data_IF_082721157506
#
_entry.id   IF_082721157506
#
_cell.length_a   1.000
_cell.length_b   1.000
_cell.length_c   1.000
_cell.angle_alpha   90.00
_cell.angle_beta   90.00
_cell.angle_gamma   90.00
#
_symmetry.space_group_name_H-M   'P 1'
#
loop_
_entity.id
_entity.type
_entity.pdbx_description
1 polymer ?
#
# COMPACT_ATOMS: atom_id res chain seq x y z
N UNK A 1 8.99 21.42 21.33
CA UNK A 1 9.82 20.57 21.58
C UNK A 1 9.81 19.95 22.92
N UNK A 2 9.05 18.58 23.03
CA UNK A 2 9.67 17.89 24.25
C UNK A 2 10.60 17.87 25.01
N UNK A 3 10.74 18.18 26.18
CA UNK A 3 12.28 18.17 27.17
C UNK A 3 12.82 16.62 27.50
N UNK A 4 14.27 16.87 27.45
CA UNK A 4 14.34 15.30 27.93
C UNK A 4 14.02 14.31 28.89
N UNK A 5 13.34 15.09 29.79
CA UNK A 5 12.59 14.35 30.94
C UNK A 5 11.61 13.77 30.47
N UNK A 6 10.74 14.05 29.64
CA UNK A 6 9.80 13.73 29.24
C UNK A 6 10.14 12.66 28.31
N UNK A 7 10.96 12.19 27.10
CA UNK A 7 11.52 11.40 26.90
C UNK A 7 12.26 10.08 27.81
N UNK A 8 12.57 10.27 28.69
CA UNK A 8 12.76 9.38 29.87
C UNK A 8 11.39 8.29 30.79
N UNK A 9 10.44 9.84 31.09
CA UNK A 9 9.57 9.21 31.71
C UNK A 9 8.14 8.43 31.04
N UNK A 10 8.56 8.79 28.97
CA UNK A 10 8.01 8.14 28.49
C UNK A 10 8.53 6.42 28.24
N UNK A 11 9.88 6.20 27.83
CA UNK A 11 10.55 5.00 27.72
C UNK A 11 10.23 4.15 29.57
N UNK A 12 10.28 5.09 30.62
CA UNK A 12 10.26 4.46 31.94
C UNK A 12 8.98 3.78 32.11
N UNK A 13 7.75 4.20 31.32
CA UNK A 13 6.48 4.04 31.73
C UNK A 13 6.18 2.55 30.95
N UNK A 14 7.26 2.71 29.97
CA UNK A 14 6.64 1.54 28.70
C UNK A 14 7.63 -0.37 29.41
N UNK A 15 8.95 0.60 30.15
CA UNK A 15 9.68 -0.65 30.71
C UNK A 15 8.74 -1.10 32.00
N UNK A 16 7.46 -0.56 32.70
CA UNK A 16 7.40 -1.12 33.64
C UNK A 16 6.35 -1.92 33.32
N UNK A 17 5.75 -2.24 32.11
CA UNK A 17 4.66 -3.26 31.51
C UNK A 17 5.09 -4.23 30.79
N UNK A 18 6.61 -4.26 30.26
CA UNK A 18 6.93 -5.21 29.77
C UNK A 18 7.62 -6.34 30.73
N UNK A 19 6.92 -7.68 30.00
CA UNK A 19 7.89 -8.55 31.11
C UNK A 19 9.24 -8.96 30.94
N UNK A 20 10.15 -9.64 31.51
CA UNK A 20 11.34 -9.68 31.23
C UNK A 20 11.48 -10.57 30.01
N UNK A 21 10.73 -11.23 29.41
CA UNK A 21 10.88 -12.18 28.27
C UNK A 21 10.94 -11.17 27.06
N UNK A 22 9.90 -9.73 27.22
CA UNK A 22 9.74 -9.42 26.32
C UNK A 22 11.16 -7.72 25.87
N UNK A 23 11.87 -7.62 27.31
CA UNK A 23 12.95 -7.02 27.22
C UNK A 23 14.00 -7.75 26.80
N UNK A 24 14.40 -9.04 26.89
CA UNK A 24 14.92 -9.81 25.93
C UNK A 24 15.12 -9.79 24.70
N UNK A 25 13.39 -10.05 24.15
CA UNK A 25 13.36 -10.05 22.34
C UNK A 25 13.82 -8.64 22.15
N UNK A 26 13.20 -6.97 22.85
CA UNK A 26 13.67 -6.06 22.30
C UNK A 26 15.29 -5.89 22.24
N UNK A 27 16.26 -6.93 22.85
CA UNK A 27 17.35 -6.86 23.35
C UNK A 27 17.84 -7.45 22.24
N UNK A 28 17.21 -8.87 21.20
CA UNK A 28 17.46 -9.45 20.68
C UNK A 28 17.16 -8.70 18.93
N UNK A 29 16.43 -8.02 18.64
CA UNK A 29 16.84 -6.75 18.10
C UNK A 29 17.14 -6.04 17.84
N UNK A 30 18.94 -6.21 18.13
CA UNK A 30 20.02 -6.06 17.94
C UNK A 30 20.67 -4.50 17.06
N UNK A 31 19.39 -3.90 16.43
CA UNK A 31 19.63 -1.95 15.70
C UNK A 31 19.48 -1.37 16.61
N UNK A 32 19.41 -0.37 17.60
CA UNK A 32 19.01 0.89 17.69
C UNK A 32 18.32 1.16 17.70
N UNK A 33 18.38 1.52 16.22
CA UNK A 33 17.78 2.26 14.73
C UNK A 33 16.59 1.52 14.42
N UNK A 34 16.64 0.72 14.35
CA UNK A 34 15.22 -0.29 13.98
C UNK A 34 14.00 -0.11 14.90
N UNK A 35 14.30 -0.42 16.17
CA UNK A 35 13.64 -0.34 17.28
C UNK A 35 13.18 1.23 17.69
N UNK A 36 14.33 2.30 17.11
CA UNK A 36 13.92 3.62 17.19
C UNK A 36 12.99 4.17 15.77
N UNK A 37 13.17 3.54 14.63
CA UNK A 37 12.46 3.83 13.50
C UNK A 37 11.10 3.20 13.64
N UNK A 38 10.77 2.42 14.34
CA UNK A 38 9.30 1.64 14.30
C UNK A 38 8.58 1.67 15.26
N UNK A 39 9.56 2.39 16.39
CA UNK A 39 8.97 2.58 17.69
C UNK A 39 7.72 2.71 17.98
N UNK A 40 7.12 3.84 17.04
CA UNK A 40 5.85 4.29 17.21
C UNK A 40 4.59 3.20 16.43
N UNK A 41 4.78 2.03 15.53
CA UNK A 41 4.37 1.40 15.53
C UNK A 41 4.19 -0.33 16.34
N UNK A 42 5.31 -0.40 16.95
CA UNK A 42 5.31 -1.37 18.07
C UNK A 42 4.82 -0.81 19.30
N UNK A 43 4.69 0.08 19.28
CA UNK A 43 3.87 0.83 21.15
C UNK A 43 2.34 0.59 20.61
N UNK A 44 2.06 0.22 19.60
CA UNK A 44 0.32 -0.14 19.07
C UNK A 44 0.24 -1.36 20.07
N UNK A 45 -0.94 -1.87 21.07
CA UNK A 45 -0.92 -3.26 21.55
C UNK A 45 -1.05 -4.54 20.78
N UNK A 46 -2.00 -3.90 19.63
CA UNK A 46 -2.44 -4.86 18.50
C UNK A 46 -0.69 -5.25 18.00
N UNK A 47 0.06 -3.88 17.28
CA UNK A 47 0.77 -4.50 16.82
C UNK A 47 1.93 -5.20 17.39
N UNK A 48 2.67 -4.59 18.19
CA UNK A 48 3.56 -5.33 19.21
C UNK A 48 4.82 -5.12 18.47
N UNK A 49 5.85 -5.98 18.73
CA UNK A 49 7.00 -6.44 18.08
C UNK A 49 6.58 -7.16 17.34
N UNK A 50 5.88 -8.38 17.44
CA UNK A 50 5.51 -9.15 16.68
C UNK A 50 4.73 -8.78 15.42
N UNK A 51 3.70 -7.93 15.38
CA UNK A 51 3.03 -7.44 14.53
C UNK A 51 4.04 -6.49 13.58
N UNK A 52 4.81 -5.96 13.93
CA UNK A 52 6.41 -5.24 13.39
C UNK A 52 7.24 -6.44 12.42
N UNK A 53 7.40 -7.35 13.06
CA UNK A 53 8.04 -8.45 12.23
C UNK A 53 7.64 -8.82 11.23
N UNK A 54 5.82 -9.26 11.12
CA UNK A 54 4.85 -9.44 9.98
C UNK A 54 5.31 -8.83 8.91
N UNK A 55 5.24 -7.53 9.83
CA UNK A 55 5.68 -6.42 8.72
C UNK A 55 7.22 -6.62 7.79
N UNK A 56 8.04 -6.26 8.61
CA UNK A 56 9.29 -6.67 8.23
C UNK A 56 9.72 -7.95 7.17
N UNK A 57 8.74 -9.13 7.41
CA UNK A 57 8.80 -10.00 6.83
C UNK A 57 8.04 -10.27 5.48
N UNK A 58 6.79 -9.28 4.95
CA UNK A 58 5.92 -9.59 4.32
C UNK A 58 6.72 -8.99 2.84
N UNK A 59 6.00 -9.46 1.34
CA UNK A 59 6.53 -9.09 0.66
C UNK A 59 5.17 -8.65 -0.13
N UNK A 60 5.21 -7.08 -0.45
CA UNK A 60 4.12 -6.58 -0.57
C UNK A 60 4.38 -6.25 -2.58
N UNK A 61 3.51 -6.44 -3.94
CA UNK A 61 3.36 -6.35 -4.98
C UNK A 61 2.27 -4.90 -5.11
N UNK A 62 2.86 -3.77 -5.76
CA UNK A 62 2.17 -2.42 -6.05
C UNK A 62 2.09 -2.84 -7.39
N UNK A 63 0.97 -2.48 -7.90
CA UNK A 63 0.81 -2.42 -9.66
C UNK A 63 0.55 -1.14 -9.67
N UNK A 64 1.16 -0.13 -10.43
CA UNK A 64 1.43 1.14 -11.00
C UNK A 64 1.89 1.78 -9.42
N UNK A 65 2.57 3.29 -9.65
CA UNK A 65 3.76 3.97 -9.67
C UNK A 65 2.84 5.17 -9.40
N UNK A 66 1.82 5.84 -10.00
CA UNK A 66 0.78 6.77 -10.17
C UNK A 66 -0.08 7.02 -8.55
N UNK A 67 -0.82 7.63 -8.99
CA UNK A 67 -1.24 8.51 -8.35
C UNK A 67 -2.05 8.04 -6.75
N UNK A 68 -2.42 6.61 -6.65
CA UNK A 68 -2.73 5.87 -5.66
C UNK A 68 -1.70 5.15 -5.65
N UNK A 69 -0.60 4.46 -6.26
CA UNK A 69 0.35 3.62 -5.87
C UNK A 69 1.64 4.93 -4.69
N UNK A 70 1.81 5.81 -5.26
CA UNK A 70 2.79 6.93 -4.89
C UNK A 70 2.34 6.67 -2.94
N UNK A 71 0.81 7.10 -2.62
CA UNK A 71 0.95 6.61 -1.04
C UNK A 71 1.17 5.28 -0.82
N UNK A 72 0.71 4.45 -1.65
CA UNK A 72 0.76 3.06 -0.89
C UNK A 72 2.40 2.66 -0.95
N UNK A 73 3.40 3.09 -1.93
CA UNK A 73 4.46 2.82 -1.57
C UNK A 73 5.12 3.67 -0.65
N UNK A 74 4.72 5.08 -0.88
CA UNK A 74 5.60 5.79 0.96
C UNK A 74 5.05 5.07 2.12
N UNK A 75 3.90 4.43 2.24
CA UNK A 75 3.81 4.34 3.70
C UNK A 75 3.92 2.87 3.65
N UNK A 76 4.00 2.11 2.47
CA UNK A 76 4.42 0.53 3.38
C UNK A 76 5.95 0.52 3.40
N UNK A 77 6.60 1.65 2.58
CA UNK A 77 7.77 1.56 3.10
C UNK A 77 8.37 2.24 4.01
N UNK A 78 7.57 3.31 4.82
CA UNK A 78 7.65 4.05 5.75
C UNK A 78 7.66 2.81 6.89
N UNK A 79 6.56 2.36 7.04
CA UNK A 79 5.81 1.22 8.41
C UNK A 79 7.03 -0.37 8.08
N UNK A 80 8.42 -0.15 7.38
CA UNK A 80 8.79 -1.22 7.07
C UNK A 80 8.74 -2.77 6.42
N UNK A 81 7.85 -2.52 5.80
CA UNK A 81 7.67 -3.54 4.99
C UNK A 81 9.17 -4.22 4.11
N UNK A 82 9.01 -5.73 4.72
CA UNK A 82 10.25 -6.44 4.15
C UNK A 82 10.95 -6.28 2.36
N UNK A 83 9.80 -7.02 1.71
CA UNK A 83 9.76 -6.63 0.25
C UNK A 83 8.79 -5.66 -0.27
N UNK A 84 9.14 -4.52 -0.98
CA UNK A 84 8.33 -3.86 -1.86
C UNK A 84 8.45 -4.37 -3.13
N UNK A 85 7.37 -5.23 -3.80
CA UNK A 85 7.52 -5.16 -5.63
C UNK A 85 6.86 -3.61 -6.11
N UNK A 86 7.45 -3.03 -7.06
CA UNK A 86 6.88 -1.94 -7.67
C UNK A 86 7.13 -2.09 -9.37
N UNK A 87 5.44 -2.66 -9.98
CA UNK A 87 5.21 -2.45 -11.60
C UNK A 87 4.80 -1.15 -11.74
N UNK A 88 5.66 -0.76 -13.26
CA UNK A 88 4.88 0.20 -13.84
C UNK A 88 5.77 0.68 -15.01
N UNK A 89 5.55 0.87 -16.22
CA UNK A 89 6.18 1.12 -17.69
C UNK A 89 6.32 2.07 -18.25
N UNK A 90 5.43 3.67 -17.05
CA UNK A 90 5.51 4.94 -17.58
C UNK A 90 6.84 5.47 -17.26
N UNK A 91 7.42 6.75 -18.02
CA UNK A 91 7.77 7.70 -17.24
C UNK A 91 7.28 9.00 -16.07
N UNK A 92 7.67 9.66 -15.73
CA UNK A 92 6.92 10.58 -14.67
C UNK A 92 7.14 11.67 -15.65
N UNK A 93 6.09 12.08 -15.65
CA UNK A 93 5.69 13.35 -16.49
C UNK A 93 5.09 14.73 -15.60
N UNK A 94 5.48 15.58 -16.01
CA UNK A 94 5.22 16.73 -15.50
C UNK A 94 4.34 17.15 -14.78
N UNK A 95 2.85 16.80 -15.22
CA UNK A 95 1.29 16.83 -15.05
C UNK A 95 1.21 15.80 -13.81
N UNK A 96 1.90 14.60 -13.50
CA UNK A 96 1.86 13.81 -12.55
C UNK A 96 2.21 14.50 -11.10
N UNK A 97 3.03 15.23 -11.10
CA UNK A 97 4.01 15.90 -10.14
C UNK A 97 2.81 16.42 -9.12
N UNK A 98 1.25 16.61 -9.58
CA UNK A 98 0.34 17.37 -8.62
C UNK A 98 -0.19 16.42 -7.67
N UNK A 99 -0.07 15.18 -7.96
CA UNK A 99 -0.79 13.73 -6.87
C UNK A 99 0.31 12.64 -6.57
N UNK A 100 1.55 12.28 -7.90
CA UNK A 100 2.15 11.38 -8.06
C UNK A 100 3.64 11.77 -6.47
N UNK A 101 3.21 11.79 -5.55
CA UNK A 101 4.33 12.65 -4.30
C UNK A 101 5.82 12.05 -4.05
N UNK A 102 5.76 10.80 -4.39
CA UNK A 102 6.88 9.93 -4.69
C UNK A 102 7.93 10.83 -5.64
N UNK A 103 7.46 11.06 -6.59
CA UNK A 103 8.18 11.59 -7.70
C UNK A 103 8.32 12.94 -7.75
N UNK A 104 9.45 13.43 -7.92
CA UNK A 104 9.58 14.85 -8.54
C UNK A 104 10.50 15.30 -9.61
N UNK A 105 10.45 16.79 -9.48
CA UNK A 105 10.92 17.55 -11.22
C UNK A 105 12.33 16.44 -11.55
N UNK A 106 13.37 16.01 -11.02
CA UNK A 106 14.61 15.45 -11.38
C UNK A 106 14.24 14.02 -12.25
N UNK A 107 13.01 13.75 -11.69
CA UNK A 107 12.77 12.19 -12.42
C UNK A 107 11.41 12.21 -13.94
N UNK A 108 11.34 13.93 -14.19
CA UNK A 108 10.78 13.61 -15.65
C UNK A 108 11.32 13.47 -16.38
N UNK A 109 10.94 12.59 -17.21
CA UNK A 109 11.32 11.79 -18.44
C UNK A 109 12.38 10.85 -18.14
N UNK A 110 12.02 10.21 -17.01
CA UNK A 110 12.57 8.80 -16.87
C UNK A 110 11.66 7.96 -15.44
N UNK A 111 12.24 6.50 -15.62
CA UNK A 111 10.88 5.71 -15.76
C UNK A 111 10.36 5.82 -14.28
N UNK A 112 8.98 5.49 -13.69
CA UNK A 112 8.64 5.45 -12.50
C UNK A 112 9.04 5.17 -11.15
N UNK A 113 9.66 3.72 -12.00
CA UNK A 113 9.77 2.69 -11.23
C UNK A 113 11.32 2.91 -10.84
N UNK A 114 12.18 3.81 -11.42
CA UNK A 114 13.43 4.37 -10.89
C UNK A 114 13.32 5.51 -10.10
N UNK A 115 12.38 6.46 -10.02
CA UNK A 115 11.98 7.52 -9.40
C UNK A 115 11.45 6.78 -7.95
N UNK A 116 10.57 6.01 -8.11
CA UNK A 116 10.11 4.91 -6.94
C UNK A 116 11.26 4.53 -5.91
N UNK A 117 12.12 3.83 -6.90
CA UNK A 117 13.37 3.50 -5.95
C UNK A 117 14.12 4.40 -5.17
N UNK A 118 14.53 5.41 -6.13
CA UNK A 118 15.10 5.88 -5.14
C UNK A 118 14.19 7.25 -3.99
N UNK A 119 13.06 7.61 -4.10
CA UNK A 119 12.21 7.72 -2.81
C UNK A 119 12.45 6.19 -2.08
N UNK A 120 12.36 5.23 -2.17
CA UNK A 120 12.18 4.18 -0.94
C UNK A 120 13.65 4.11 -0.27
N UNK A 121 14.71 4.00 -1.10
CA UNK A 121 16.19 4.06 -0.74
C UNK A 121 16.23 4.97 0.63
N UNK A 122 15.84 6.52 0.22
CA UNK A 122 15.63 7.70 0.60
C UNK A 122 15.32 7.49 2.19
N UNK A 123 14.07 7.32 1.75
CA UNK A 123 13.29 7.08 3.07
C UNK A 123 13.64 6.07 3.95
N UNK A 124 13.59 4.42 3.34
CA UNK A 124 13.20 3.54 4.22
C UNK A 124 14.55 2.36 3.74
N UNK A 125 16.45 2.72 3.48
CA UNK A 125 16.94 1.60 2.79
C UNK A 125 17.21 0.62 3.22
N UNK A 126 16.32 0.11 4.44
CA UNK A 126 16.05 -1.69 5.00
C UNK A 126 15.13 -2.05 4.17
N UNK A 127 13.99 -1.43 3.15
CA UNK A 127 13.38 -1.91 2.51
C UNK A 127 13.61 -2.26 1.74
N UNK A 128 13.27 -4.04 1.03
CA UNK A 128 13.83 -4.42 -0.31
C UNK A 128 13.31 -4.07 -1.00
N UNK A 129 13.82 -3.05 -2.16
CA UNK A 129 12.55 -2.65 -2.99
C UNK A 129 12.74 -3.80 -4.36
N UNK A 130 12.10 -3.81 -5.01
CA UNK A 130 12.19 -4.72 -6.38
C UNK A 130 11.44 -4.29 -7.28
N UNK A 131 11.98 -3.72 -8.30
CA UNK A 131 11.57 -2.33 -9.43
C UNK A 131 11.43 -3.44 -10.44
N UNK A 132 10.46 -3.02 -11.21
CA UNK A 132 9.83 -3.94 -12.57
C UNK A 132 9.54 -2.71 -13.57
N UNK A 133 10.46 -2.86 -14.54
CA UNK A 133 10.18 -1.90 -14.99
C UNK A 133 9.08 -1.96 -16.81
N UNK A 134 7.82 -2.74 -16.37
CA UNK A 134 7.36 -3.62 -17.79
C UNK A 134 5.96 -3.64 -17.21
N UNK A 135 5.18 -3.65 -18.36
CA UNK A 135 3.93 -3.53 -18.44
C UNK A 135 2.94 -5.12 -17.78
N UNK A 136 2.22 -5.19 -16.85
CA UNK A 136 1.88 -6.69 -16.22
C UNK A 136 0.79 -6.83 -17.63
N UNK A 137 0.97 -8.25 -18.08
CA UNK A 137 0.15 -8.56 -18.86
C UNK A 137 0.05 -10.55 -18.62
N UNK A 138 -0.92 -10.59 -19.74
CA UNK A 138 -1.54 -12.36 -19.54
C UNK A 138 -0.31 -13.14 -19.49
N UNK A 139 0.69 -13.00 -19.55
CA UNK A 139 2.25 -13.96 -19.64
C UNK A 139 3.33 -13.50 -18.92
N UNK A 140 2.88 -12.53 -17.88
CA UNK A 140 4.16 -12.08 -17.14
C UNK A 140 3.06 -11.94 -15.49
N UNK A 141 2.19 -11.90 -15.59
CA UNK A 141 1.18 -11.52 -14.33
C UNK A 141 1.50 -12.93 -13.11
N UNK A 142 1.42 -14.33 -13.80
CA UNK A 142 1.47 -15.14 -12.90
C UNK A 142 2.80 -15.35 -12.02
N UNK A 143 3.85 -15.41 -13.00
CA UNK A 143 5.26 -15.57 -11.83
C UNK A 143 5.25 -14.27 -11.37
N UNK A 144 4.78 -13.27 -12.06
CA UNK A 144 5.17 -11.97 -10.76
C UNK A 144 4.50 -11.73 -10.20
N UNK A 145 3.36 -12.36 -10.07
CA UNK A 145 2.20 -12.20 -8.67
C UNK A 145 2.43 -13.37 -7.89
N UNK A 146 3.01 -14.54 -8.00
CA UNK A 146 3.51 -15.23 -7.27
C UNK A 146 4.66 -15.48 -6.33
N UNK A 147 5.09 -14.57 -6.35
CA UNK A 147 6.16 -14.02 -5.48
C UNK A 147 6.14 -13.12 -4.44
N UNK A 148 5.14 -12.59 -4.25
CA UNK A 148 4.23 -11.85 -3.22
C UNK A 148 3.42 -12.15 -2.22
N UNK A 149 3.29 -11.82 -1.17
CA UNK A 149 2.27 -12.38 0.04
C UNK A 149 0.67 -11.50 -0.45
N UNK A 150 0.97 -10.43 -0.92
CA UNK A 150 -0.04 -9.62 -1.08
C UNK A 150 0.14 -8.51 -2.48
N UNK A 151 -1.26 -8.14 -3.06
CA UNK A 151 -0.88 -7.09 -4.01
C UNK A 151 -1.84 -5.89 -3.91
N UNK A 152 -1.29 -4.98 -4.36
CA UNK A 152 -1.88 -3.56 -3.97
C UNK A 152 -2.28 -2.94 -5.60
N UNK A 153 -3.58 -2.91 -6.04
CA UNK A 153 -3.73 -2.93 -7.53
C UNK A 153 -4.30 -0.78 -7.23
N UNK A 154 -3.00 -0.22 -7.91
CA UNK A 154 -2.89 1.26 -8.17
C UNK A 154 -3.34 1.45 -9.19
N UNK A 155 -3.45 0.74 -10.79
CA UNK A 155 -4.00 0.63 -12.00
C UNK A 155 -5.05 1.78 -12.05
N UNK A 156 -4.75 1.92 -13.46
CA UNK A 156 -6.16 2.92 -13.63
C UNK A 156 -6.68 2.61 -14.98
N UNK A 157 -6.74 1.46 -15.48
CA UNK A 157 -7.10 0.42 -16.45
C UNK A 157 -8.13 -0.35 -15.98
N UNK A 158 -9.11 -0.81 -16.55
CA UNK A 158 -9.94 -2.13 -16.20
C UNK A 158 -9.60 -3.44 -16.63
N UNK A 159 -8.49 -3.44 -18.24
CA UNK A 159 -7.82 -4.49 -18.61
C UNK A 159 -6.85 -4.84 -17.74
N UNK A 160 -5.76 -4.37 -16.87
CA UNK A 160 -5.24 -4.52 -15.31
C UNK A 160 -5.46 -4.73 -14.34
N UNK A 161 -6.60 -4.07 -14.28
CA UNK A 161 -7.86 -4.41 -12.65
C UNK A 161 -8.22 -6.32 -12.65
N UNK A 162 -8.60 -6.28 -14.04
CA UNK A 162 -9.26 -7.46 -14.38
C UNK A 162 -8.37 -8.46 -14.27
N UNK A 163 -7.17 -8.49 -14.64
CA UNK A 163 -6.08 -9.25 -14.63
C UNK A 163 -5.72 -9.95 -13.52
N UNK A 164 -4.80 -8.88 -12.77
CA UNK A 164 -4.38 -8.49 -11.56
C UNK A 164 -5.55 -9.57 -10.76
N UNK A 165 -6.68 -9.20 -10.75
CA UNK A 165 -7.87 -9.76 -9.86
C UNK A 165 -7.81 -11.24 -10.43
N UNK A 166 -8.01 -11.84 -11.80
CA UNK A 166 -8.04 -13.25 -11.65
C UNK A 166 -7.01 -13.90 -11.67
N UNK A 167 -5.71 -13.09 -11.72
CA UNK A 167 -4.67 -14.18 -11.10
C UNK A 167 -4.46 -14.15 -9.92
N UNK A 168 -5.15 -13.15 -9.14
CA UNK A 168 -4.86 -13.13 -7.21
C UNK A 168 -6.12 -14.30 -6.94
N UNK A 169 -7.02 -14.30 -7.72
CA UNK A 169 -7.98 -15.58 -7.48
C UNK A 169 -7.11 -17.50 -7.65
N UNK A 170 -6.86 -17.17 -8.49
CA UNK A 170 -6.52 -18.39 -9.31
C UNK A 170 -4.72 -18.56 -8.41
N UNK A 171 -4.14 -18.05 -7.49
CA UNK A 171 -3.00 -18.13 -6.86
C UNK A 171 -3.13 -17.97 -5.41
N UNK A 172 -4.95 -17.46 -4.89
CA UNK A 172 -5.07 -17.48 -3.65
C UNK A 172 -4.62 -16.07 -3.22
N UNK A 173 -4.75 -15.66 -3.64
CA UNK A 173 -3.43 -13.70 -3.01
C UNK A 173 -4.31 -12.88 -2.80
N UNK A 174 -4.20 -12.49 -1.48
CA UNK A 174 -5.22 -11.05 -1.13
C UNK A 174 -4.95 -10.05 -2.11
N UNK A 175 -5.91 -9.50 -2.68
CA UNK A 175 -6.26 -7.80 -3.19
C UNK A 175 -6.73 -7.05 -2.71
N UNK A 176 -5.72 -5.71 -2.67
CA UNK A 176 -6.19 -4.65 -1.90
C UNK A 176 -6.60 -4.04 -3.10
N UNK A 177 -7.85 -3.30 -3.37
CA UNK A 177 -7.87 -2.54 -4.35
C UNK A 177 -8.34 -1.19 -4.06
N UNK A 178 -8.50 -0.31 -5.06
CA UNK A 178 -8.04 1.47 -4.91
C UNK A 178 -8.62 1.71 -6.41
N UNK A 179 -10.04 2.69 -6.85
CA UNK A 179 -10.15 3.43 -7.77
C UNK A 179 -10.30 4.93 -7.40
N UNK A 180 -10.00 5.70 -8.19
CA UNK A 180 -10.75 7.06 -7.93
C UNK A 180 -11.21 7.87 -9.10
N UNK A 181 -11.93 8.86 -9.70
CA UNK A 181 -12.31 10.05 -10.02
C UNK A 181 -13.17 10.85 -9.96
N UNK A 182 -12.60 11.94 -10.23
CA UNK A 182 -13.09 13.11 -9.96
C UNK A 182 -12.69 13.68 -8.51
N UNK A 183 -13.96 13.52 -7.63
CA UNK A 183 -13.55 13.81 -5.94
C UNK A 183 -14.33 12.24 -5.11
N UNK A 184 -14.50 11.33 -6.23
CA UNK A 184 -15.10 9.71 -5.50
C UNK A 184 -14.06 8.78 -5.66
N UNK A 185 -13.87 8.23 -4.88
CA UNK A 185 -12.52 7.05 -4.44
C UNK A 185 -13.51 5.68 -4.06
N UNK A 186 -12.68 4.82 -4.45
CA UNK A 186 -13.64 3.25 -3.46
C UNK A 186 -12.02 2.93 -3.35
N UNK A 187 -12.19 1.87 -1.96
CA UNK A 187 -11.18 0.76 -1.43
C UNK A 187 -11.99 -0.34 -1.02
N UNK A 188 -11.42 -1.52 -1.03
CA UNK A 188 -11.72 -3.25 -1.05
C UNK A 188 -10.58 -3.75 -0.64
N UNK A 189 -11.14 -5.11 -0.19
CA UNK A 189 -10.03 -6.24 -0.49
C UNK A 189 -11.03 -7.39 -0.89
N UNK A 190 -10.04 -8.07 -1.41
CA UNK A 190 -10.75 -9.27 -2.44
C UNK A 190 -9.61 -10.35 -2.39
N UNK A 191 -10.12 -11.44 -2.47
CA UNK A 191 -9.52 -12.84 -2.36
C UNK A 191 -8.84 -13.16 -0.76
N UNK A 192 -9.34 -12.79 0.16
CA UNK A 192 -8.79 -12.61 1.58
C UNK A 192 -9.55 -13.70 1.96
N UNK A 193 -9.22 -14.86 2.69
CA UNK A 193 -10.32 -15.78 4.05
C UNK A 193 -11.38 -15.73 3.56
N UNK A 194 -11.47 -16.24 1.88
CA UNK A 194 -12.72 -17.07 1.86
C UNK A 194 -14.10 -15.65 1.24
N UNK A 195 -13.47 -14.31 1.16
CA UNK A 195 -14.08 -13.12 0.44
C UNK A 195 -14.24 -13.49 -0.84
N UNK A 196 -15.09 -12.74 -1.56
CA UNK A 196 -15.18 -12.57 -2.60
C UNK A 196 -14.08 -11.72 -3.39
N UNK A 197 -14.35 -11.98 -4.86
CA UNK A 197 -13.40 -10.74 -5.78
C UNK A 197 -13.77 -9.98 -6.73
N UNK A 198 -13.05 -9.12 -7.27
CA UNK A 198 -13.62 -8.43 -7.73
C UNK A 198 -14.81 -8.52 -8.91
N UNK A 199 -15.07 -9.64 -9.93
CA UNK A 199 -15.57 -10.23 -10.36
C UNK A 199 -17.24 -10.70 -9.80
N UNK A 200 -16.98 -10.64 -8.74
CA UNK A 200 -18.55 -11.07 -7.63
C UNK A 200 -19.67 -9.70 -7.34
N UNK A 201 -18.73 -8.03 -7.47
CA UNK A 201 -19.39 -7.45 -7.99
C UNK A 201 -19.28 -6.41 -9.16
N UNK A 202 -18.56 -6.49 -9.90
CA UNK A 202 -18.35 -6.17 -11.32
C UNK A 202 -17.97 -7.51 -12.24
N UNK A 203 -19.14 -8.20 -12.77
CA UNK A 203 -18.54 -9.66 -13.42
C UNK A 203 -18.12 -9.23 -14.69
N UNK A 204 -18.13 -8.43 -15.49
CA UNK A 204 -17.44 -8.08 -16.72
C UNK A 204 -16.88 -6.54 -16.58
N UNK A 205 -15.46 -6.65 -17.20
CA UNK A 205 -14.99 -5.14 -17.43
C UNK A 205 -15.95 -4.56 -18.41
N UNK A 206 -16.55 -2.87 -17.55
CA UNK A 206 -17.38 -2.05 -18.50
C UNK A 206 -16.81 -2.28 -20.19
N UNK A 207 -17.94 -2.56 -20.85
CA UNK A 207 -17.55 -2.37 -22.67
C UNK A 207 -17.75 -1.13 -22.96
N UNK A 208 -16.29 -0.36 -23.13
CA UNK A 208 -17.03 1.02 -24.14
C UNK A 208 -15.51 1.62 -24.31
N UNK A 209 -15.68 1.82 -26.08
CA UNK A 209 -14.46 2.74 -26.71
C UNK A 209 -14.99 4.18 -26.04
N UNK A 210 -15.52 4.60 -25.36
CA UNK A 210 -15.96 5.58 -25.13
C UNK A 210 -15.75 6.00 -23.80
N UNK A 211 -15.22 5.46 -22.78
CA UNK A 211 -14.86 5.39 -21.19
C UNK A 211 -13.77 6.58 -21.42
N UNK A 212 -14.05 7.93 -21.28
CA UNK A 212 -13.15 9.16 -20.96
C UNK A 212 -11.89 8.21 -20.11
N UNK A 213 -10.32 8.30 -20.82
CA UNK A 213 -9.13 7.96 -19.78
C UNK A 213 -9.13 9.27 -18.34
N UNK A 214 -8.75 8.35 -17.28
CA UNK A 214 -9.10 9.20 -15.83
C UNK A 214 -8.64 10.44 -16.41
N UNK A 215 -7.25 10.88 -17.20
CA UNK A 215 -6.97 12.21 -17.18
C UNK A 215 -7.18 12.92 -17.84
N UNK A 216 -8.73 12.49 -18.74
CA UNK A 216 -8.90 13.38 -19.31
C UNK A 216 -10.60 13.86 -18.23
N UNK A 217 -10.89 13.46 -17.41
CA UNK A 217 -11.48 13.75 -16.36
C UNK A 217 -11.68 14.78 -15.30
N UNK A 218 -10.01 14.50 -15.33
CA UNK A 218 -9.26 15.09 -13.21
C UNK A 218 -9.66 14.52 -12.78
N UNK A 219 -8.74 14.75 -11.58
CA UNK A 219 -8.66 13.93 -10.30
C UNK A 219 -8.08 14.89 -9.29
N UNK A 220 -8.74 15.52 -7.89
CA UNK A 220 -8.03 16.00 -6.87
C UNK A 220 -7.05 15.71 -6.45
N UNK A 221 -6.03 15.94 -6.29
CA UNK A 221 -4.19 15.57 -5.80
C UNK A 221 -4.68 14.95 -4.94
N UNK A 222 -5.22 15.46 -3.89
CA UNK A 222 -5.11 15.15 -2.65
C UNK A 222 -6.05 13.66 -2.61
N UNK A 223 -7.39 13.23 -3.34
CA UNK A 223 -8.06 12.05 -3.52
C UNK A 223 -7.24 11.01 -3.62
N UNK A 224 -6.21 10.91 -4.27
CA UNK A 224 -5.46 9.64 -4.59
C UNK A 224 -4.71 9.31 -3.15
N UNK A 225 -3.90 10.59 -2.86
CA UNK A 225 -3.33 10.53 -1.49
C UNK A 225 -4.26 9.43 -0.03
N UNK A 226 -5.36 10.30 -0.26
CA UNK A 226 -6.28 9.59 1.14
C UNK A 226 -6.72 8.33 0.66
N UNK A 227 -7.19 7.89 -0.94
CA UNK A 227 -7.63 6.64 -0.69
C UNK A 227 -6.28 5.84 -0.77
N UNK A 228 -5.37 5.84 -1.41
CA UNK A 228 -3.73 4.98 -0.86
C UNK A 228 -3.64 4.52 0.00
N UNK A 229 -4.00 5.91 1.07
CA UNK A 229 -3.62 5.47 2.70
C UNK A 229 -4.52 4.50 3.38
N UNK A 230 -5.53 4.88 2.62
CA UNK A 230 -6.65 3.74 3.18
C UNK A 230 -6.28 2.60 2.48
N UNK A 231 -5.71 2.45 1.24
CA UNK A 231 -5.29 0.92 0.63
C UNK A 231 -4.02 0.46 1.56
N UNK A 232 -2.97 1.85 1.44
CA UNK A 232 -1.97 0.94 2.72
C UNK A 232 -2.10 0.11 3.76
N UNK A 233 -3.57 1.08 4.98
CA UNK A 233 -3.61 0.71 5.82
C UNK A 233 -4.46 -0.64 5.65
N UNK A 234 -5.25 -1.18 4.88
CA UNK A 234 -5.92 -2.40 4.76
C UNK A 234 -4.96 -3.30 4.50
N UNK A 235 -3.70 -3.25 3.57
CA UNK A 235 -2.36 -3.99 3.39
C UNK A 235 -1.71 -4.67 4.90
N UNK A 236 -1.80 -3.19 5.51
CA UNK A 236 -0.88 -3.25 7.17
C UNK A 236 -1.76 -4.20 7.82
N UNK A 237 -2.56 -4.08 7.89
CA UNK A 237 -4.35 -5.07 8.75
C UNK A 237 -3.90 -6.42 7.83
N UNK A 238 -4.19 -6.88 7.41
CA UNK A 238 -3.57 -8.02 6.39
C UNK A 238 -2.44 -8.95 6.89
N UNK A 239 -1.18 -8.24 7.05
CA UNK A 239 0.18 -8.39 7.23
C UNK A 239 0.18 -8.70 8.85
N UNK A 240 -0.47 -7.82 9.51
CA UNK A 240 -0.57 -8.20 11.04
C UNK A 240 -1.44 -9.35 11.65
N UNK A 241 -2.43 -9.51 10.64
CA UNK A 241 -3.80 -10.13 10.91
C UNK A 241 -4.36 -9.80 12.17
N UNK A 242 -4.49 -8.03 11.91
CA UNK A 242 -5.81 -7.15 12.77
C UNK A 242 -7.39 -7.47 12.13
N UNK A 243 -7.58 -7.22 12.48
CA UNK A 243 -9.80 -7.68 12.23
C UNK A 243 -9.71 -6.50 11.35
N UNK A 244 -10.46 -7.59 10.29
CA UNK A 244 -11.14 -7.00 8.38
C UNK A 244 -12.17 -7.06 8.98
N UNK A 245 -13.44 -6.13 8.05
CA UNK A 245 -14.34 -6.59 7.35
C UNK A 245 -14.57 -6.99 5.80
N UNK A 246 -14.96 -8.26 5.89
CA UNK A 246 -14.69 -9.10 4.73
C UNK A 246 -15.95 -8.25 3.76
N UNK A 247 -15.97 -8.33 2.43
CA UNK A 247 -17.22 -8.85 1.18
C UNK A 247 -17.65 -7.27 1.85
N UNK A 248 -16.82 -6.35 1.51
CA UNK A 248 -17.17 -4.88 2.42
C UNK A 248 -16.38 -3.82 0.94
N UNK A 249 -17.16 -2.84 0.24
CA UNK A 249 -16.67 -1.93 -0.61
C UNK A 249 -16.69 -0.60 0.29
N UNK A 250 -15.52 0.48 0.46
CA UNK A 250 -15.79 1.39 1.23
C UNK A 250 -15.90 2.60 0.47
N UNK A 251 -17.08 3.52 -0.40
CA UNK A 251 -16.89 4.42 -0.96
C UNK A 251 -16.95 6.11 -0.18
N UNK A 252 -15.89 6.54 -0.96
CA UNK A 252 -15.65 7.79 -0.61
C UNK A 252 -15.78 8.97 -1.63
N UNK A 253 -16.41 9.78 -1.20
CA UNK A 253 -16.26 11.17 -1.46
C UNK A 253 -16.22 12.24 -0.97
N UNK A 254 -15.18 13.04 -1.47
CA UNK A 254 -14.31 14.06 -1.20
C UNK A 254 -14.93 15.53 -1.55
N UNK A 255 -16.31 15.75 -1.81
CA UNK A 255 -16.99 16.91 -2.56
C UNK A 255 -18.19 17.31 -1.36
N UNK A 256 -18.82 16.09 -1.20
CA UNK A 256 -19.67 15.89 -0.22
C UNK A 256 -19.16 15.55 1.59
N UNK A 257 -17.91 15.52 1.58
CA UNK A 257 -17.22 14.68 3.16
C UNK A 257 -17.98 13.36 3.39
N UNK A 258 -18.34 12.87 2.41
CA UNK A 258 -19.15 10.74 2.57
C UNK A 258 -18.16 9.82 2.57
N UNK A 259 -18.32 9.20 3.75
CA UNK A 259 -17.51 8.07 3.55
C UNK A 259 -18.55 6.78 3.79
N UNK A 260 -18.69 6.07 2.98
CA UNK A 260 -19.98 4.67 3.23
C UNK A 260 -19.46 3.35 2.64
N UNK A 261 -19.95 2.35 4.02
CA UNK A 261 -19.32 1.06 3.85
C UNK A 261 -20.90 0.59 3.28
N UNK A 262 -20.49 -0.75 1.88
CA UNK A 262 -21.48 -1.34 1.32
C UNK A 262 -20.90 -2.67 1.30
N UNK A 263 -21.38 -3.80 1.43
CA UNK A 263 -21.91 -4.93 1.97
C UNK A 263 -21.53 -5.88 0.37
N UNK A 264 -21.70 -6.66 -0.17
CA UNK A 264 -21.19 -7.31 -0.96
C UNK A 264 -21.52 -9.05 -1.29
#
# INVERSE_FOLDING_TARGET
>A
MLNESSRYIFIHSITKKLEQSDVNKIKKMKNEDIFSRYSRQIFIEEIGLEGQRKIMNAKVLVIGAGGLGSPVIQYLAAAGVGALGVVDFDEVELHNLNRQIIHNEHFVGKSKVKSAEDFVKNLNHRVNFIGIENKINDSNAEEMISQFDIIVDGSDNFKTRYLVNDICVKLKKPLVYGSILGFSGQVAIFNYNGSKNLRNIFPEPPFDENLPDCDSLGVLGALPGIVGSMMSNLALKIITDLPLNLNQITLIDTLTWRFQTIDF
#
